data_IF_333101836837
#
_entry.id   IF_333101836837
#
_cell.length_a   1.000
_cell.length_b   1.000
_cell.length_c   1.000
_cell.angle_alpha   90.00
_cell.angle_beta   90.00
_cell.angle_gamma   90.00
#
_symmetry.space_group_name_H-M   'P 1'
#
loop_
_entity.id
_entity.type
_entity.pdbx_description
1 polymer ?
#
# COMPACT_ATOMS: atom_id res chain seq x y z
N UNK A 1 -0.91 -15.14 -32.81
CA UNK A 1 -0.53 -15.54 -31.28
C UNK A 1 -1.68 -15.26 -30.37
N UNK A 2 -2.00 -16.56 -30.01
CA UNK A 2 -3.10 -16.69 -28.87
C UNK A 2 -2.88 -16.88 -27.60
N UNK A 3 -3.60 -15.77 -26.85
CA UNK A 3 -3.47 -15.80 -25.22
C UNK A 3 -4.79 -16.25 -24.50
N UNK A 4 -4.67 -17.27 -23.96
CA UNK A 4 -5.84 -18.20 -23.42
C UNK A 4 -6.17 -18.00 -22.09
N UNK A 5 -6.88 -17.30 -21.20
CA UNK A 5 -7.21 -17.44 -19.96
C UNK A 5 -8.39 -15.85 -19.71
N UNK A 6 -9.42 -16.30 -20.17
CA UNK A 6 -10.80 -15.96 -19.44
C UNK A 6 -11.66 -16.62 -19.54
N UNK A 7 -11.53 -17.57 -19.09
CA UNK A 7 -13.20 -18.17 -19.19
C UNK A 7 -14.42 -17.86 -18.67
N UNK A 8 -15.43 -17.85 -20.00
CA UNK A 8 -16.77 -17.28 -19.83
C UNK A 8 -17.35 -18.05 -19.02
N UNK A 9 -18.10 -17.68 -17.90
CA UNK A 9 -19.06 -17.95 -16.96
C UNK A 9 -20.35 -17.01 -17.36
N UNK A 10 -21.11 -18.13 -17.27
CA UNK A 10 -22.36 -17.95 -17.69
C UNK A 10 -23.59 -17.67 -16.74
N UNK A 11 -24.50 -16.59 -16.91
CA UNK A 11 -25.76 -15.98 -16.15
C UNK A 11 -26.84 -16.64 -15.53
N UNK A 12 -27.22 -16.99 -14.02
CA UNK A 12 -28.32 -18.07 -14.23
C UNK A 12 -28.70 -17.33 -12.65
N UNK A 13 -30.10 -16.23 -12.67
CA UNK A 13 -31.06 -16.35 -11.94
C UNK A 13 -32.00 -16.81 -11.01
N UNK A 14 -32.15 -16.55 -9.74
CA UNK A 14 -33.02 -17.82 -9.02
C UNK A 14 -32.96 -17.43 -7.74
N UNK A 15 -34.22 -17.01 -7.24
CA UNK A 15 -34.89 -16.54 -5.79
C UNK A 15 -34.89 -17.59 -4.49
N UNK A 16 -34.98 -17.21 -3.70
CA UNK A 16 -35.85 -17.79 -2.69
C UNK A 16 -34.77 -17.94 -1.01
N UNK A 17 -34.74 -17.38 -0.03
CA UNK A 17 -35.85 -17.47 1.02
C UNK A 17 -34.93 -18.38 2.35
N UNK A 18 -34.61 -17.57 3.48
CA UNK A 18 -34.95 -18.43 4.55
C UNK A 18 -33.64 -18.09 5.66
N UNK A 19 -34.49 -17.37 7.14
CA UNK A 19 -33.39 -17.15 7.98
C UNK A 19 -33.53 -18.40 8.95
N UNK A 20 -32.01 -18.34 9.62
CA UNK A 20 -32.01 -19.06 10.85
C UNK A 20 -31.06 -18.67 11.69
N UNK A 21 -30.65 -18.15 12.73
CA UNK A 21 -29.87 -17.75 13.51
C UNK A 21 -29.08 -18.53 14.32
N UNK A 22 -27.58 -18.06 14.51
CA UNK A 22 -26.58 -18.37 15.61
C UNK A 22 -26.11 -19.84 16.14
N UNK A 23 -24.27 -19.36 15.56
CA UNK A 23 -23.49 -19.78 17.08
C UNK A 23 -22.60 -19.29 16.74
N UNK A 24 -21.57 -18.96 17.56
CA UNK A 24 -20.23 -18.14 17.97
C UNK A 24 -19.22 -19.32 16.78
N UNK A 25 -17.98 -19.07 16.36
CA UNK A 25 -16.39 -19.68 16.74
C UNK A 25 -15.99 -18.47 16.48
N UNK A 26 -14.82 -17.52 17.19
CA UNK A 26 -13.97 -16.59 17.15
C UNK A 26 -13.13 -17.90 17.09
N UNK A 27 -12.24 -18.04 15.80
CA UNK A 27 -11.56 -18.79 15.15
C UNK A 27 -10.55 -17.99 14.08
N UNK A 28 -9.06 -17.39 14.52
CA UNK A 28 -8.76 -16.04 13.64
C UNK A 28 -9.13 -16.37 12.51
N UNK A 29 -9.81 -15.55 11.13
CA UNK A 29 -9.42 -15.51 10.37
C UNK A 29 -8.20 -14.24 10.00
N UNK A 30 -6.98 -14.54 9.43
CA UNK A 30 -6.22 -13.11 9.76
C UNK A 30 -7.10 -12.12 9.19
N UNK A 31 -6.53 -10.70 9.88
CA UNK A 31 -7.48 -9.71 9.06
C UNK A 31 -7.38 -9.46 7.59
N UNK A 32 -8.31 -9.79 6.85
CA UNK A 32 -8.58 -9.49 5.44
C UNK A 32 -7.93 -8.77 4.79
N UNK A 33 -6.92 -7.49 5.56
CA UNK A 33 -5.90 -6.93 5.60
C UNK A 33 -4.97 -7.06 5.76
N UNK A 34 -4.24 -8.25 5.84
CA UNK A 34 -2.91 -8.49 6.47
C UNK A 34 -2.64 -9.09 4.62
N UNK A 35 -3.54 -10.34 4.00
CA UNK A 35 -2.80 -10.66 2.74
C UNK A 35 -3.18 -9.53 1.75
N UNK A 36 -3.81 -8.55 1.67
CA UNK A 36 -4.10 -7.11 1.33
C UNK A 36 -2.67 -6.36 1.04
N UNK A 37 -2.08 -6.25 2.54
CA UNK A 37 -1.06 -5.70 2.87
C UNK A 37 0.30 -6.31 2.12
N UNK A 38 -0.01 -7.68 2.05
CA UNK A 38 1.31 -8.75 1.11
C UNK A 38 1.55 -8.97 -0.15
N UNK A 39 -0.04 -8.50 -0.62
CA UNK A 39 -0.28 -8.15 -1.87
C UNK A 39 0.31 -6.57 -2.60
N UNK A 40 -0.21 -5.77 -1.96
CA UNK A 40 0.50 -4.63 -1.83
C UNK A 40 2.17 -4.32 -2.17
N UNK A 41 2.71 -5.14 -0.88
CA UNK A 41 4.05 -5.36 -0.74
C UNK A 41 5.00 -5.72 -1.77
N UNK A 42 4.43 -6.62 -2.62
CA UNK A 42 4.74 -7.82 -3.72
C UNK A 42 4.81 -6.24 -5.28
N UNK A 43 3.90 -5.42 -5.08
CA UNK A 43 3.84 -4.31 -6.02
C UNK A 43 4.77 -3.42 -5.70
N UNK A 44 5.92 -3.55 -4.73
CA UNK A 44 6.78 -2.43 -4.98
C UNK A 44 8.47 -2.81 -5.25
N UNK A 45 7.95 -3.77 -6.21
CA UNK A 45 9.37 -4.32 -6.72
C UNK A 45 10.79 -3.15 -7.28
N UNK A 46 10.36 -2.24 -7.64
CA UNK A 46 11.05 -1.26 -8.20
C UNK A 46 11.57 -0.58 -6.99
N UNK A 47 10.82 -0.15 -6.38
CA UNK A 47 11.62 0.59 -4.78
C UNK A 47 12.09 -0.49 -4.38
N UNK A 48 12.08 -1.84 -3.92
CA UNK A 48 13.11 -2.48 -3.51
C UNK A 48 13.91 -2.98 -4.06
N UNK A 49 14.07 -2.89 -5.58
CA UNK A 49 15.28 -2.93 -6.16
C UNK A 49 15.99 -1.96 -5.97
N UNK A 50 15.69 -0.81 -6.16
CA UNK A 50 16.21 0.54 -5.91
C UNK A 50 17.33 0.59 -4.54
N UNK A 51 16.15 0.39 -3.68
CA UNK A 51 16.73 0.50 -1.86
C UNK A 51 18.38 -0.85 -2.00
N UNK A 52 17.72 -2.05 -2.44
CA UNK A 52 18.69 -3.24 -2.41
C UNK A 52 20.05 -2.47 -3.33
N UNK A 53 19.83 -1.96 -4.48
CA UNK A 53 21.39 -1.57 -5.27
C UNK A 53 22.19 -0.57 -4.73
N UNK A 54 20.79 0.40 -3.90
CA UNK A 54 22.03 1.57 -3.04
C UNK A 54 22.13 0.47 -1.37
N UNK A 55 22.11 -0.69 -1.21
CA UNK A 55 22.59 -0.86 0.10
C UNK A 55 21.73 -0.87 1.21
N UNK A 56 20.50 -0.66 1.26
CA UNK A 56 19.29 -0.23 1.93
C UNK A 56 18.42 -1.19 1.99
N UNK A 57 18.24 -1.82 3.19
CA UNK A 57 17.17 -3.34 3.53
C UNK A 57 15.86 -2.39 3.52
N UNK A 58 14.92 -2.80 3.16
CA UNK A 58 13.69 -2.44 3.09
C UNK A 58 13.01 -3.16 4.29
N UNK A 59 12.69 -3.65 5.70
CA UNK A 59 11.86 -4.39 6.54
C UNK A 59 10.71 -3.59 7.37
N UNK A 60 9.68 -3.20 6.66
CA UNK A 60 8.73 -2.29 6.64
C UNK A 60 8.53 -1.61 8.00
N UNK A 61 9.80 -1.01 8.08
CA UNK A 61 9.61 -0.12 9.41
C UNK A 61 9.95 1.40 9.57
N UNK A 62 9.47 2.30 10.22
CA UNK A 62 10.17 3.26 10.56
C UNK A 62 11.02 3.84 9.88
N UNK A 63 12.24 3.14 10.16
CA UNK A 63 13.32 2.92 9.72
C UNK A 63 14.01 2.94 8.76
N UNK A 64 13.13 1.95 7.78
CA UNK A 64 13.22 2.33 6.14
C UNK A 64 12.69 3.13 5.60
N UNK A 65 11.95 4.15 6.39
CA UNK A 65 11.23 5.51 5.22
C UNK A 65 12.62 6.28 5.88
N UNK A 66 13.28 6.35 6.90
CA UNK A 66 14.42 7.59 6.93
C UNK A 66 15.43 6.81 5.80
N UNK A 67 15.75 5.75 5.59
CA UNK A 67 16.95 4.65 4.89
C UNK A 67 16.65 5.53 3.64
N UNK A 68 15.08 5.35 2.88
CA UNK A 68 14.96 5.87 1.37
C UNK A 68 15.02 7.43 1.50
N UNK A 69 14.34 8.30 2.75
CA UNK A 69 14.56 9.58 2.40
C UNK A 69 16.62 9.92 2.45
N UNK A 70 17.48 8.80 2.79
CA UNK A 70 18.88 8.92 2.45
C UNK A 70 19.60 8.59 0.87
N UNK A 71 18.04 8.13 0.32
CA UNK A 71 18.92 7.72 -1.39
C UNK A 71 19.28 8.87 -2.11
N UNK A 72 20.22 8.45 -2.82
CA UNK A 72 20.90 9.22 -4.08
C UNK A 72 19.63 9.38 -5.49
N UNK A 73 19.15 10.98 -5.51
CA UNK A 73 17.94 10.61 -6.39
C UNK A 73 17.92 10.66 -7.75
N UNK A 74 18.92 9.26 -8.29
CA UNK A 74 19.35 9.32 -9.57
C UNK A 74 17.97 8.65 -10.46
N UNK A 75 17.05 8.46 -10.16
CA UNK A 75 15.54 8.09 -10.77
C UNK A 75 14.82 9.53 -11.67
N UNK A 76 15.37 10.53 -10.86
CA UNK A 76 14.58 11.96 -10.97
C UNK A 76 14.85 12.33 -12.81
N UNK A 77 16.16 12.18 -12.85
CA UNK A 77 16.74 12.74 -14.33
C UNK A 77 16.01 11.58 -15.52
N UNK A 78 15.60 10.28 -14.98
CA UNK A 78 14.33 9.23 -15.70
C UNK A 78 13.00 9.36 -15.30
N UNK A 79 12.68 10.13 -16.61
CA UNK A 79 11.13 10.33 -16.62
C UNK A 79 9.80 8.81 -16.61
N UNK A 80 10.74 7.83 -17.18
CA UNK A 80 9.85 7.30 -16.99
C UNK A 80 9.69 6.24 -15.67
N UNK A 81 11.01 6.37 -15.08
CA UNK A 81 11.11 5.70 -13.70
C UNK A 81 10.28 6.20 -12.57
N UNK A 82 10.54 7.53 -12.39
CA UNK A 82 9.63 8.77 -11.66
C UNK A 82 8.31 8.29 -11.27
N UNK A 83 7.54 8.11 -12.13
CA UNK A 83 6.28 7.79 -11.78
C UNK A 83 5.93 6.39 -10.97
N UNK A 84 6.50 5.14 -11.38
CA UNK A 84 6.37 3.95 -10.51
C UNK A 84 7.17 4.40 -9.63
N UNK A 85 8.05 4.92 -9.68
CA UNK A 85 9.13 4.60 -7.95
C UNK A 85 7.91 5.51 -7.34
N UNK A 86 7.59 6.67 -7.75
CA UNK A 86 7.02 7.48 -6.18
C UNK A 86 5.45 6.62 -6.18
N UNK A 87 4.99 5.95 -6.86
CA UNK A 87 3.64 4.51 -6.91
C UNK A 87 4.34 3.81 -5.38
N UNK A 88 5.67 3.25 -5.78
CA UNK A 88 5.79 2.19 -5.16
C UNK A 88 6.17 2.52 -3.71
N UNK A 89 6.90 4.16 -3.96
CA UNK A 89 7.31 4.39 -2.36
C UNK A 89 5.98 5.25 -1.46
N UNK A 90 5.20 5.43 -1.86
CA UNK A 90 3.62 5.55 -1.33
C UNK A 90 2.97 4.50 -1.08
N UNK A 91 2.74 3.04 -1.48
CA UNK A 91 2.38 1.63 -0.97
C UNK A 91 3.36 1.56 -0.17
N UNK A 92 4.72 1.44 0.02
CA UNK A 92 5.20 1.46 0.87
C UNK A 92 5.32 2.23 2.16
N UNK A 93 4.68 3.57 2.04
CA UNK A 93 4.79 4.31 3.25
C UNK A 93 3.22 3.89 4.13
N UNK A 94 2.06 3.77 3.29
CA UNK A 94 1.32 3.20 3.36
C UNK A 94 1.16 1.88 4.30
N UNK A 95 1.93 1.17 3.94
CA UNK A 95 2.10 -0.23 4.55
C UNK A 95 2.62 -0.28 5.73
N UNK A 96 3.76 0.88 5.88
CA UNK A 96 4.81 0.89 6.82
C UNK A 96 3.78 1.22 8.41
N UNK A 97 2.74 2.64 8.08
CA UNK A 97 1.65 2.82 8.75
C UNK A 97 0.48 1.84 9.24
N UNK A 98 0.16 1.09 8.20
CA UNK A 98 -0.60 0.22 8.64
C UNK A 98 -0.10 -0.76 9.16
N UNK A 99 1.05 -1.27 9.27
CA UNK A 99 1.51 -2.42 10.11
C UNK A 99 2.14 -2.02 11.52
N UNK A 100 2.05 -0.64 11.73
CA UNK A 100 3.02 -0.35 13.09
C UNK A 100 1.98 1.03 13.71
N UNK A 101 0.87 1.68 12.99
CA UNK A 101 -0.18 2.63 13.56
C UNK A 101 -1.26 2.33 13.80
N UNK A 102 -1.67 1.57 15.14
CA UNK A 102 -3.12 1.04 15.94
C UNK A 102 -4.31 2.06 14.96
N UNK A 103 -4.74 1.46 14.46
CA UNK A 103 -6.23 1.86 13.92
C UNK A 103 -5.79 2.16 12.31
N UNK A 104 -5.01 2.56 12.08
CA UNK A 104 -4.64 2.65 10.66
C UNK A 104 -5.16 1.00 9.54
N UNK A 105 -5.62 1.24 8.64
CA UNK A 105 -6.24 0.38 7.74
C UNK A 105 -6.20 0.76 6.22
N UNK A 106 -6.22 0.27 5.00
CA UNK A 106 -6.18 0.38 3.88
C UNK A 106 -7.60 0.23 3.48
N UNK A 107 -7.75 1.26 2.62
CA UNK A 107 -9.30 1.72 1.79
C UNK A 107 -8.57 1.71 1.00
N UNK A 108 -9.58 1.03 -0.44
CA UNK A 108 -9.58 1.44 -2.20
C UNK A 108 -11.10 2.56 -2.09
N UNK A 109 -10.82 3.93 -2.46
CA UNK A 109 -11.86 4.80 -2.94
C UNK A 109 -12.34 4.36 -3.95
N UNK A 110 -13.85 5.15 -4.31
CA UNK A 110 -14.71 4.76 -5.12
C UNK A 110 -13.62 5.33 -6.76
N UNK A 111 -12.76 5.93 -7.03
CA UNK A 111 -12.07 6.06 -7.91
C UNK A 111 -10.79 5.03 -7.91
N UNK A 112 -10.89 3.91 -7.35
CA UNK A 112 -9.58 2.76 -7.09
C UNK A 112 -8.40 3.60 -6.80
N UNK A 113 -8.23 4.80 -6.31
CA UNK A 113 -6.66 4.90 -5.35
C UNK A 113 -7.03 4.59 -4.00
N UNK A 114 -5.63 3.42 -3.94
CA UNK A 114 -5.73 3.21 -2.00
C UNK A 114 -5.08 4.51 -1.20
N UNK A 115 -5.71 4.29 -0.66
CA UNK A 115 -5.40 5.31 0.60
C UNK A 115 -5.91 4.56 2.33
N UNK A 116 -4.47 5.23 3.05
CA UNK A 116 -4.57 4.83 4.39
C UNK A 116 -5.62 5.98 4.97
N UNK A 117 -6.79 4.83 5.93
CA UNK A 117 -6.88 5.69 6.71
C UNK A 117 -6.96 5.09 8.22
N UNK A 118 -6.91 6.39 9.44
CA UNK A 118 -6.68 6.77 10.46
C UNK A 118 -7.95 6.24 11.55
N UNK A 119 -7.21 5.90 12.64
CA UNK A 119 -8.84 5.37 13.38
C UNK A 119 -9.11 6.90 13.63
N UNK A 120 -8.83 8.13 13.69
CA UNK A 120 -10.03 9.17 13.53
C UNK A 120 -10.58 9.52 12.60
N UNK A 121 -10.67 8.23 11.54
CA UNK A 121 -11.45 8.32 10.45
C UNK A 121 -10.52 9.52 9.39
N UNK A 122 -9.84 10.30 9.59
CA UNK A 122 -8.70 10.86 8.34
C UNK A 122 -8.27 9.77 7.57
N UNK A 123 -8.37 10.36 6.13
CA UNK A 123 -7.18 9.64 4.84
C UNK A 123 -6.28 10.24 4.59
N UNK A 124 -5.23 9.04 4.27
CA UNK A 124 -3.85 10.08 4.00
C UNK A 124 -3.75 9.28 2.62
N UNK A 125 -3.28 10.11 1.30
CA UNK A 125 -3.20 9.93 0.28
C UNK A 125 -1.72 9.49 -0.08
N UNK A 126 -1.18 8.24 0.12
CA UNK A 126 -0.19 8.08 0.10
C UNK A 126 0.52 7.56 -0.90
N UNK A 127 -0.15 7.55 -1.95
CA UNK A 127 0.27 7.64 -3.54
C UNK A 127 0.58 9.26 -4.06
N UNK A 128 0.08 9.89 -3.81
CA UNK A 128 0.15 11.38 -3.90
C UNK A 128 2.12 11.51 -2.95
N UNK A 129 1.53 11.60 -1.87
CA UNK A 129 2.90 11.33 -1.11
C UNK A 129 4.12 10.87 -1.40
N UNK A 130 3.94 9.61 -2.40
CA UNK A 130 5.03 8.90 -2.93
C UNK A 130 5.33 9.59 -4.01
N UNK A 131 4.42 10.22 -4.72
CA UNK A 131 4.88 10.63 -6.07
C UNK A 131 5.28 12.22 -5.69
N UNK A 132 5.08 13.06 -4.64
CA UNK A 132 5.72 14.02 -4.26
C UNK A 132 7.59 14.04 -3.88
N UNK A 133 7.65 12.82 -3.02
CA UNK A 133 8.75 12.66 -2.49
C UNK A 133 9.57 12.13 -3.88
N UNK A 134 9.47 11.23 -4.86
CA UNK A 134 10.18 10.95 -6.09
C UNK A 134 10.34 11.73 -6.78
N UNK A 135 9.74 13.08 -6.66
CA UNK A 135 9.99 14.03 -8.01
C UNK A 135 11.10 15.43 -6.78
N UNK A 136 10.95 15.17 -5.49
CA UNK A 136 11.16 16.35 -5.25
C UNK A 136 11.77 16.27 -3.71
N UNK A 137 11.62 14.82 -3.13
CA UNK A 137 12.38 14.72 -2.06
C UNK A 137 11.45 15.16 -0.50
N UNK A 138 10.21 15.82 -0.73
CA UNK A 138 9.09 16.62 0.57
C UNK A 138 8.22 16.86 -0.17
N UNK A 139 7.00 16.38 1.36
CA UNK A 139 7.77 16.24 2.25
C UNK A 139 8.80 14.56 2.55
N UNK A 140 9.40 14.32 3.15
CA UNK A 140 10.51 13.25 3.78
C UNK A 140 9.08 12.52 3.92
N UNK A 141 9.03 10.65 3.51
CA UNK A 141 8.52 9.65 4.24
C UNK A 141 8.31 9.79 5.65
N UNK A 142 9.84 9.91 5.88
CA UNK A 142 9.83 9.34 7.43
C UNK A 142 9.07 10.77 8.18
N UNK A 143 9.16 11.69 7.62
CA UNK A 143 8.33 12.84 8.52
C UNK A 143 6.82 13.18 8.35
N UNK A 144 6.47 12.36 7.09
CA UNK A 144 5.09 12.55 6.86
C UNK A 144 4.70 10.98 8.32
N UNK A 145 5.49 10.34 7.98
CA UNK A 145 5.16 8.90 8.80
C UNK A 145 4.69 9.22 10.56
N UNK A 146 5.94 10.27 11.05
CA UNK A 146 5.68 10.49 12.12
C UNK A 146 4.65 11.92 12.50
N UNK A 147 3.85 12.34 11.24
CA UNK A 147 2.83 13.08 11.44
C UNK A 147 1.51 12.45 11.64
N UNK A 148 1.50 11.24 10.95
CA UNK A 148 0.50 10.45 10.78
C UNK A 148 0.75 9.41 12.42
N UNK A 149 1.35 9.33 12.98
CA UNK A 149 2.10 8.60 14.00
C UNK A 149 1.32 9.01 15.38
N UNK A 150 1.10 10.52 15.13
CA UNK A 150 1.56 11.52 16.26
C UNK A 150 -0.46 11.12 16.68
N UNK A 151 -1.36 10.56 15.95
CA UNK A 151 -2.81 10.70 15.33
C UNK A 151 -3.67 9.76 16.58
#
# INVERSE_FOLDING_TARGET
MNLPFLGHRHKKNGDDGGALVRARSSAGRPPADAEAVAALLSECELLRSQATRAGVLLDDTPASLEALDQLVPRWRDDAETLPWLGHDAGLYLGTVVVRTVPGAAWRIRSDGEPVVRLASGREVEVGAAGQDWAASGVPELSQLYAEIAET
#
